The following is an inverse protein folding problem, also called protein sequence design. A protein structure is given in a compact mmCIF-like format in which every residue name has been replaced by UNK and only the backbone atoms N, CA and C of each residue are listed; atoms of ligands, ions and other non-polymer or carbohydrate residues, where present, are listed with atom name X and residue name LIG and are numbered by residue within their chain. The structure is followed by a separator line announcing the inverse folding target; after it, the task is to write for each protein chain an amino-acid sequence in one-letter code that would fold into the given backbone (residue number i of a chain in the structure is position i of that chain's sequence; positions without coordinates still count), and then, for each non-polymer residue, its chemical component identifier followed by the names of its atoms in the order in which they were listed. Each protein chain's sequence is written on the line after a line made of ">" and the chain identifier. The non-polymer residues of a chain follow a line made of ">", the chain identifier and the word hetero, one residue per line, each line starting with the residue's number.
data_IF_904947827484
#
_entry.id   IF_904947827484
#
_cell.length_a   1.000
_cell.length_b   1.000
_cell.length_c   1.000
_cell.angle_alpha   90.00
_cell.angle_beta   90.00
_cell.angle_gamma   90.00
#
_symmetry.space_group_name_H-M   'P 1'
#
loop_
_entity.id
_entity.type
_entity.pdbx_description
1 polymer ?
#
# COMPACT_ATOMS: atom_id res chain seq x y z
N UNK A 1 -0.46 19.73 26.65
CA UNK A 1 -1.38 20.14 25.04
C UNK A 1 -0.84 21.73 24.84
N UNK A 2 -0.32 22.12 23.82
CA UNK A 2 -0.08 23.36 22.54
C UNK A 2 -1.12 23.89 21.72
N UNK A 3 -1.40 24.93 22.25
CA UNK A 3 -2.25 25.61 21.29
C UNK A 3 -1.02 25.99 19.84
N UNK A 4 -1.74 25.97 18.96
CA UNK A 4 -0.88 26.07 17.24
C UNK A 4 -2.19 26.74 16.60
N UNK A 5 -1.70 26.29 15.25
CA UNK A 5 -2.62 27.26 14.04
C UNK A 5 -2.44 26.09 12.79
N UNK A 6 -3.72 25.54 12.38
CA UNK A 6 -3.72 24.64 10.80
C UNK A 6 -2.84 25.69 9.72
N UNK A 7 -2.66 25.04 8.50
CA UNK A 7 -2.28 25.78 7.43
C UNK A 7 -3.18 27.00 6.83
N UNK A 8 -4.37 26.81 7.15
CA UNK A 8 -5.51 27.86 6.77
C UNK A 8 -5.67 28.78 8.04
N UNK A 9 -4.94 28.57 9.36
CA UNK A 9 -4.90 29.68 10.21
C UNK A 9 -6.02 29.46 11.56
N UNK A 10 -6.70 28.23 11.01
CA UNK A 10 -7.86 27.49 12.56
C UNK A 10 -6.89 26.93 13.77
N UNK A 11 -7.56 27.22 14.15
CA UNK A 11 -6.63 26.86 16.07
C UNK A 11 -6.86 25.64 15.91
N UNK A 12 -5.82 24.86 16.60
CA UNK A 12 -5.90 23.30 16.80
C UNK A 12 -4.71 23.20 18.09
N UNK A 13 -4.89 22.11 18.61
CA UNK A 13 -4.27 21.94 19.97
C UNK A 13 -3.46 20.53 20.01
N UNK A 14 -2.71 20.75 20.03
CA UNK A 14 -1.78 19.42 20.09
C UNK A 14 -1.37 18.71 21.32
N UNK A 15 -1.36 17.34 21.56
CA UNK A 15 -1.06 16.89 22.62
C UNK A 15 -0.61 15.03 21.68
N UNK A 16 -0.13 15.00 23.20
CA UNK A 16 0.78 13.62 23.02
C UNK A 16 2.10 14.10 23.16
N UNK A 17 3.42 13.69 22.80
CA UNK A 17 4.62 13.57 22.74
C UNK A 17 4.87 15.23 21.73
N UNK A 18 5.64 16.19 22.58
CA UNK A 18 5.57 17.31 21.53
C UNK A 18 7.21 17.19 21.08
N UNK A 19 7.11 17.55 19.58
CA UNK A 19 8.64 17.26 18.63
C UNK A 19 9.23 18.95 18.53
N UNK A 20 9.20 19.76 19.52
CA UNK A 20 9.74 21.10 19.47
C UNK A 20 8.77 21.84 18.43
N UNK A 21 9.20 22.89 18.01
CA UNK A 21 9.18 24.12 16.98
C UNK A 21 9.26 23.24 15.71
N UNK A 22 8.82 23.57 14.91
CA UNK A 22 8.71 23.43 13.45
C UNK A 22 8.61 24.99 12.74
N UNK A 23 10.10 24.65 11.77
CA UNK A 23 10.75 26.24 11.55
C UNK A 23 9.37 26.84 10.40
N UNK A 24 9.11 28.32 10.45
CA UNK A 24 8.40 28.35 8.84
C UNK A 24 9.19 27.88 7.84
N UNK A 25 8.45 27.44 7.01
CA UNK A 25 8.66 26.93 5.55
C UNK A 25 9.45 27.83 4.76
N UNK A 26 10.68 27.72 4.42
CA UNK A 26 11.30 28.96 3.86
C UNK A 26 10.92 29.18 2.58
N UNK A 27 9.66 28.68 1.78
CA UNK A 27 9.13 28.94 0.64
C UNK A 27 7.67 28.30 0.77
N UNK A 28 6.76 29.03 0.07
CA UNK A 28 5.53 28.23 -0.11
C UNK A 28 5.36 26.96 -0.86
N UNK A 29 4.37 26.03 -0.59
CA UNK A 29 4.49 24.27 -0.42
C UNK A 29 4.28 24.18 -2.09
N UNK A 30 3.57 24.80 -3.00
CA UNK A 30 3.96 24.67 -4.53
C UNK A 30 5.24 25.22 -5.02
N UNK A 31 6.06 25.88 -4.08
CA UNK A 31 7.46 26.31 -4.91
C UNK A 31 8.40 25.10 -4.32
N UNK A 32 8.01 23.87 -2.93
CA UNK A 32 9.02 23.53 -2.37
C UNK A 32 8.43 21.93 -3.03
N UNK A 33 7.41 21.84 -3.56
CA UNK A 33 7.19 20.58 -4.19
C UNK A 33 7.59 20.76 -6.21
N UNK A 34 8.84 20.34 -5.65
CA UNK A 34 9.94 20.25 -6.73
C UNK A 34 9.43 18.89 -7.31
N UNK A 35 8.59 19.38 -8.93
CA UNK A 35 8.71 18.41 -10.18
C UNK A 35 9.77 17.50 -10.54
N UNK A 36 10.82 18.09 -10.53
CA UNK A 36 12.28 17.45 -10.90
C UNK A 36 12.37 16.40 -9.88
N UNK A 37 12.81 17.00 -8.86
CA UNK A 37 13.00 15.88 -7.39
C UNK A 37 12.10 14.88 -7.34
N UNK A 38 10.82 15.19 -7.17
CA UNK A 38 9.78 13.80 -7.27
C UNK A 38 9.66 13.13 -8.48
N UNK A 39 10.01 13.46 -9.92
CA UNK A 39 10.72 12.24 -10.49
C UNK A 39 11.59 11.57 -10.87
N UNK A 40 12.92 11.88 -9.96
CA UNK A 40 14.13 12.07 -9.70
C UNK A 40 13.70 10.52 -8.77
N UNK A 41 12.96 11.04 -7.74
CA UNK A 41 12.77 9.79 -6.64
C UNK A 41 11.97 8.80 -6.93
N UNK A 42 11.25 9.14 -7.62
CA UNK A 42 10.26 7.87 -8.61
C UNK A 42 11.25 6.98 -9.58
N UNK A 43 11.93 7.76 -10.35
CA UNK A 43 12.87 6.99 -11.29
C UNK A 43 13.61 5.71 -10.35
N UNK A 44 14.17 6.54 -9.43
CA UNK A 44 14.62 5.51 -8.85
C UNK A 44 14.10 4.32 -7.72
N UNK A 45 12.90 4.82 -7.50
CA UNK A 45 12.00 3.74 -7.30
C UNK A 45 11.61 2.64 -7.79
N UNK A 46 11.14 3.06 -9.14
CA UNK A 46 10.88 2.16 -10.42
C UNK A 46 11.76 1.28 -10.76
N UNK A 47 13.31 1.54 -10.60
CA UNK A 47 14.68 0.65 -10.99
C UNK A 47 14.74 -0.27 -9.63
N UNK A 48 14.36 -0.29 -8.72
CA UNK A 48 14.18 -1.28 -8.12
C UNK A 48 14.00 -2.38 -7.98
N UNK A 49 14.46 -3.50 -7.83
CA UNK A 49 13.96 -5.28 -8.24
C UNK A 49 12.27 -4.68 -6.74
N UNK A 50 11.96 -5.84 -7.72
CA UNK A 50 10.22 -6.39 -6.25
C UNK A 50 10.28 -7.91 -6.85
N UNK A 51 11.44 -8.42 -7.83
CA UNK A 51 11.80 -10.05 -7.45
C UNK A 51 10.12 -10.96 -8.14
N UNK A 52 9.37 -9.85 -9.10
CA UNK A 52 8.05 -10.59 -8.94
C UNK A 52 6.88 -10.50 -8.22
N UNK A 53 6.97 -10.20 -7.01
CA UNK A 53 6.10 -10.62 -5.76
C UNK A 53 5.09 -9.63 -5.98
N UNK A 54 3.99 -9.87 -6.04
CA UNK A 54 2.71 -9.29 -6.09
C UNK A 54 2.07 -9.36 -4.89
N UNK A 55 1.25 -8.36 -4.15
CA UNK A 55 0.36 -8.09 -3.00
C UNK A 55 -0.54 -8.82 -3.56
N UNK A 56 -1.86 -9.59 -3.13
CA UNK A 56 -2.87 -10.28 -3.99
C UNK A 56 -4.06 -9.80 -2.75
N UNK A 57 -3.29 -10.22 -1.72
CA UNK A 57 -4.76 -9.36 -0.42
C UNK A 57 -4.12 -9.62 1.10
N UNK A 58 -5.34 -9.14 1.91
CA UNK A 58 -4.98 -9.28 3.11
C UNK A 58 -5.01 -10.81 3.52
N UNK A 59 -4.22 -11.63 4.65
CA UNK A 59 -3.56 -12.85 4.81
C UNK A 59 -4.95 -13.08 5.35
N UNK A 60 -6.36 -12.26 6.47
CA UNK A 60 -7.15 -12.73 7.16
C UNK A 60 -8.52 -12.88 5.78
N UNK A 61 -8.08 -12.38 4.60
CA UNK A 61 -8.87 -12.75 3.81
C UNK A 61 -8.87 -14.13 3.11
N UNK A 62 -7.88 -14.67 3.57
CA UNK A 62 -7.70 -15.88 2.92
C UNK A 62 -8.33 -17.32 4.09
N UNK A 63 -9.36 -17.14 4.46
CA UNK A 63 -9.78 -18.11 5.56
C UNK A 63 -10.24 -19.40 4.50
N UNK A 64 -11.38 -20.11 4.61
CA UNK A 64 -11.89 -20.76 4.53
C UNK A 64 -12.42 -21.36 2.96
N UNK A 65 -12.59 -20.77 2.32
CA UNK A 65 -12.89 -20.20 1.19
C UNK A 65 -11.58 -20.08 0.12
N UNK A 66 -11.69 -20.96 -1.18
CA UNK A 66 -10.78 -20.06 -2.49
C UNK A 66 -10.88 -18.39 -2.47
N UNK A 67 -10.06 -17.98 -2.88
CA UNK A 67 -9.74 -16.34 -3.49
C UNK A 67 -9.93 -16.39 -4.61
N UNK A 68 -10.54 -16.23 -5.38
CA UNK A 68 -9.76 -15.30 -6.98
C UNK A 68 -9.54 -14.32 -6.85
N UNK A 69 -8.57 -13.40 -7.64
CA UNK A 69 -7.94 -12.49 -7.88
C UNK A 69 -6.96 -12.14 -9.44
N UNK A 70 -6.88 -11.20 -9.34
CA UNK A 70 -6.58 -10.69 -10.84
C UNK A 70 -5.25 -10.15 -10.64
N UNK A 71 -4.12 -10.39 -11.47
CA UNK A 71 -2.65 -9.88 -10.85
C UNK A 71 -2.42 -10.09 -12.79
N UNK A 72 -1.59 -8.58 -13.05
CA UNK A 72 -1.09 -8.69 -14.07
C UNK A 72 -1.78 -9.45 -15.66
N UNK A 73 -2.96 -8.95 -15.44
CA UNK A 73 -3.83 -9.60 -16.15
C UNK A 73 -4.38 -10.95 -16.40
N UNK A 74 -3.74 -11.45 -15.28
CA UNK A 74 -4.06 -13.31 -14.83
C UNK A 74 -5.17 -13.41 -13.90
N UNK A 75 -5.95 -14.20 -14.05
CA UNK A 75 -6.73 -14.75 -12.88
C UNK A 75 -6.55 -15.88 -12.72
N UNK A 76 -5.81 -15.74 -10.81
CA UNK A 76 -5.84 -16.82 -10.45
C UNK A 76 -6.10 -17.16 -9.24
N UNK A 77 -6.60 -18.29 -8.44
CA UNK A 77 -7.01 -18.43 -7.55
C UNK A 77 -5.61 -19.05 -6.54
N UNK A 78 -6.15 -18.53 -4.95
CA UNK A 78 -5.49 -18.54 -3.88
C UNK A 78 -6.20 -19.66 -2.88
N UNK A 79 -5.44 -20.53 -2.50
CA UNK A 79 -6.47 -20.85 -0.84
C UNK A 79 -4.57 -21.62 -0.01
N UNK A 80 -5.74 -22.12 1.28
CA UNK A 80 -4.90 -22.33 2.35
C UNK A 80 -5.19 -24.18 2.28
N UNK A 81 -4.27 -24.43 2.91
CA UNK A 81 -3.85 -26.06 3.25
C UNK A 81 -3.04 -25.76 4.90
N UNK A 82 -3.50 -26.84 5.38
CA UNK A 82 -2.02 -27.00 6.35
C UNK A 82 -0.76 -26.86 6.37
N UNK A 83 -0.53 -26.76 4.85
CA UNK A 83 1.26 -26.46 4.72
C UNK A 83 1.40 -25.38 4.32
N UNK A 84 0.52 -24.22 4.13
CA UNK A 84 0.46 -22.98 3.43
C UNK A 84 -0.73 -22.46 2.40
N UNK A 85 -0.51 -21.38 1.97
CA UNK A 85 -1.04 -20.92 1.18
C UNK A 85 -0.82 -21.26 -0.08
N UNK A 86 -1.33 -21.21 -0.85
CA UNK A 86 -1.13 -21.96 -2.52
C UNK A 86 -1.66 -21.07 -3.80
N UNK A 87 -1.56 -20.55 -4.77
CA UNK A 87 -1.72 -19.81 -5.71
C UNK A 87 -1.47 -21.25 -7.19
N UNK A 88 -2.58 -20.95 -8.27
CA UNK A 88 -2.64 -21.14 -9.42
C UNK A 88 -2.95 -20.26 -10.40
N UNK A 89 -2.99 -20.65 -11.57
CA UNK A 89 -4.13 -20.33 -12.52
C UNK A 89 -5.55 -20.20 -12.13
N UNK A 90 -6.71 -19.57 -12.37
CA UNK A 90 -7.86 -19.95 -12.05
C UNK A 90 -8.97 -20.65 -13.02
N UNK A 91 -8.19 -21.81 -13.64
CA UNK A 91 -8.58 -22.73 -14.72
C UNK A 91 -8.21 -23.88 -14.51
N UNK A 92 -9.06 -24.91 -14.62
CA UNK A 92 -9.39 -26.05 -14.14
C UNK A 92 -8.58 -26.24 -15.69
N UNK A 93 -7.57 -27.33 -15.45
CA UNK A 93 -6.63 -28.40 -16.99
C UNK A 93 -7.41 -29.30 -17.26
N UNK A 94 -8.77 -29.76 -16.66
CA UNK A 94 -9.37 -30.59 -17.38
C UNK A 94 -10.65 -30.16 -18.70
N UNK A 95 -11.25 -28.90 -18.32
CA UNK A 95 -12.30 -28.58 -18.96
C UNK A 95 -12.65 -26.68 -18.70
N UNK A 96 -11.65 -26.34 -17.94
CA UNK A 96 -11.58 -25.17 -17.85
C UNK A 96 -12.48 -24.02 -17.17
N UNK A 97 -13.10 -25.34 -16.23
CA UNK A 97 -13.79 -24.27 -14.98
C UNK A 97 -13.14 -23.51 -13.91
N UNK A 98 -13.35 -22.57 -13.32
CA UNK A 98 -13.30 -21.79 -12.19
C UNK A 98 -12.58 -22.46 -10.81
N UNK A 99 -11.98 -22.59 -10.82
CA UNK A 99 -10.79 -23.36 -9.56
C UNK A 99 -11.87 -22.32 -8.06
N UNK A 100 -11.62 -21.17 -8.17
CA UNK A 100 -12.43 -20.39 -7.22
C UNK A 100 -13.38 -20.44 -6.72
N UNK A 101 -14.62 -20.71 -7.87
CA UNK A 101 -16.08 -21.43 -7.23
C UNK A 101 -16.11 -23.07 -7.22
N UNK A 102 -15.08 -23.58 -6.69
CA UNK A 102 -15.07 -24.79 -6.02
C UNK A 102 -15.16 -24.91 -4.61
N UNK A 103 -14.37 -25.70 -4.27
CA UNK A 103 -14.52 -26.25 -2.61
C UNK A 103 -12.92 -26.94 -2.22
N UNK A 104 -12.60 -26.33 -0.72
CA UNK A 104 -11.56 -27.26 -0.31
C UNK A 104 -12.02 -28.35 0.30
N UNK A 105 -11.30 -28.68 0.02
CA UNK A 105 -11.49 -30.33 0.66
C UNK A 105 -10.31 -31.03 1.22
N UNK A 106 -9.90 -31.07 2.63
CA UNK A 106 -8.39 -31.97 3.46
C UNK A 106 -7.43 -31.22 2.48
N UNK A 107 -7.66 -29.38 2.58
CA UNK A 107 -6.47 -28.32 1.79
C UNK A 107 -5.88 -29.01 0.41
N UNK A 108 -6.79 -29.66 -0.34
CA UNK A 108 -7.08 -29.57 -2.01
C UNK A 108 -8.22 -28.43 -2.65
N UNK A 109 -8.03 -28.11 -3.29
CA UNK A 109 -8.92 -27.78 -4.17
C UNK A 109 -9.88 -28.52 -5.20
N UNK A 110 -11.19 -28.85 -5.12
CA UNK A 110 -12.27 -29.46 -5.77
C UNK A 110 -12.64 -28.87 -6.57
N UNK A 111 -12.58 -28.89 -8.28
CA UNK A 111 -13.07 -28.41 -9.13
C UNK A 111 -15.10 -28.63 -9.17
N UNK A 112 -15.31 -27.45 -9.31
CA UNK A 112 -17.15 -27.73 -9.17
C UNK A 112 -17.77 -28.13 -10.45
N UNK A 113 -17.10 -28.59 -11.40
CA UNK A 113 -17.60 -29.44 -12.47
C UNK A 113 -17.94 -30.70 -12.24
N UNK A 114 -16.26 -31.17 -12.33
CA UNK A 114 -16.32 -32.71 -12.52
C UNK A 114 -15.41 -33.53 -11.27
N UNK A 115 -15.14 -32.54 -10.25
CA UNK A 115 -14.74 -33.26 -9.08
C UNK A 115 -13.25 -33.66 -8.72
N UNK A 116 -12.57 -32.97 -10.13
CA UNK A 116 -10.91 -32.84 -10.24
C UNK A 116 -10.33 -32.33 -8.77
N UNK A 117 -9.42 -33.01 -8.12
CA UNK A 117 -9.10 -32.46 -7.12
C UNK A 117 -7.78 -32.03 -7.43
N UNK A 118 -7.07 -30.52 -6.89
CA UNK A 118 -6.09 -30.45 -7.00
C UNK A 118 -4.93 -30.68 -5.78
N UNK A 119 -4.38 -31.41 -5.44
CA UNK A 119 -3.56 -31.57 -4.20
C UNK A 119 -2.69 -30.71 -4.33
N UNK A 120 -1.87 -30.50 -3.42
CA UNK A 120 -0.78 -29.74 -3.38
C UNK A 120 0.69 -30.43 -3.45
N UNK A 121 0.39 -31.39 -3.05
CA UNK A 121 1.82 -32.16 -2.79
C UNK A 121 1.77 -32.60 -4.35
N UNK A 122 0.88 -32.53 -5.03
CA UNK A 122 0.77 -33.87 -6.51
C UNK A 122 0.13 -32.85 -7.40
N UNK A 123 0.12 -31.65 -7.40
CA UNK A 123 -0.70 -30.54 -8.17
C UNK A 123 -1.10 -30.74 -9.68
N UNK A 124 -2.37 -31.19 -10.17
CA UNK A 124 -2.52 -31.33 -11.86
C UNK A 124 -2.37 -29.43 -12.75
N UNK A 125 -1.76 -28.86 -11.65
CA UNK A 125 -1.92 -27.28 -12.28
C UNK A 125 -0.43 -26.95 -11.46
N UNK A 126 0.25 -26.20 -12.27
CA UNK A 126 1.48 -25.17 -12.19
C UNK A 126 1.55 -24.37 -10.55
N UNK A 127 1.94 -24.58 -9.74
CA UNK A 127 1.66 -23.18 -8.54
C UNK A 127 2.98 -22.37 -8.67
N UNK A 128 2.49 -21.50 -8.67
CA UNK A 128 2.88 -20.25 -8.11
C UNK A 128 3.57 -20.27 -7.03
N UNK A 129 4.65 -19.79 -6.77
CA UNK A 129 5.26 -18.92 -5.11
C UNK A 129 4.51 -18.00 -4.49
N UNK A 130 4.40 -18.92 -3.00
CA UNK A 130 3.36 -18.01 -2.32
C UNK A 130 4.26 -17.42 -1.32
N UNK A 131 3.81 -16.19 -0.73
CA UNK A 131 4.57 -15.62 0.66
C UNK A 131 3.25 -15.07 1.73
N UNK A 132 2.86 -15.79 2.65
CA UNK A 132 2.12 -15.03 3.54
C UNK A 132 2.80 -15.11 5.32
N UNK A 133 3.33 -13.51 5.58
CA UNK A 133 3.80 -12.80 6.42
C UNK A 133 2.42 -12.94 7.88
N UNK A 134 1.46 -13.07 7.23
CA UNK A 134 0.40 -13.33 8.80
C UNK A 134 -0.48 -11.52 8.51
N UNK A 135 0.09 -10.88 8.09
CA UNK A 135 -0.60 -9.62 7.54
C UNK A 135 -1.16 -9.32 5.87
N UNK A 136 -0.40 -9.53 5.37
CA UNK A 136 -0.83 -9.69 3.69
C UNK A 136 -0.57 -11.18 3.18
N UNK A 137 -0.93 -11.66 1.39
CA UNK A 137 -0.37 -12.44 0.64
C UNK A 137 0.16 -12.27 -0.48
N UNK A 138 1.20 -12.87 -0.38
CA UNK A 138 1.89 -12.90 -1.84
C UNK A 138 1.73 -13.76 -3.08
N UNK A 139 1.99 -13.69 -4.07
CA UNK A 139 2.45 -14.24 -5.22
C UNK A 139 3.75 -13.90 -6.16
N UNK A 140 4.16 -14.71 -6.64
CA UNK A 140 5.37 -14.65 -7.06
C UNK A 140 5.17 -14.74 -9.04
N UNK A 141 5.06 -13.89 -9.91
CA UNK A 141 5.07 -13.96 -10.80
C UNK A 141 6.38 -14.44 -11.63
N UNK A 142 5.76 -14.82 -13.24
CA UNK A 142 7.65 -14.66 -13.95
C UNK A 142 7.51 -13.51 -14.89
N UNK A 143 8.40 -12.86 -15.36
CA UNK A 143 8.52 -11.79 -15.72
C UNK A 143 9.54 -10.69 -15.63
N UNK A 144 9.83 -10.78 -14.00
CA UNK A 144 11.38 -10.32 -13.55
C UNK A 144 12.24 -10.92 -12.71
N UNK A 145 13.48 -10.70 -12.62
CA UNK A 145 14.26 -11.51 -11.79
C UNK A 145 14.08 -11.73 -10.55
N UNK A 146 13.96 -13.21 -10.09
CA UNK A 146 12.95 -13.66 -8.83
C UNK A 146 13.85 -13.26 -7.66
N UNK A 147 13.15 -12.56 -6.44
CA UNK A 147 13.72 -12.58 -5.15
C UNK A 147 13.19 -13.80 -4.37
N UNK A 148 13.93 -14.58 -3.46
CA UNK A 148 13.52 -15.54 -2.88
C UNK A 148 12.35 -15.27 -1.66
N UNK A 149 12.30 -13.84 -1.66
CA UNK A 149 11.06 -13.02 -0.82
C UNK A 149 10.94 -12.11 -1.33
N UNK A 150 9.38 -12.04 -0.70
CA UNK A 150 9.36 -9.88 -1.40
C UNK A 150 9.91 -9.18 -0.23
N UNK A 151 10.00 -8.05 -0.44
CA UNK A 151 10.79 -7.05 -0.07
C UNK A 151 10.05 -6.23 1.03
N UNK A 152 10.17 -6.49 2.45
CA UNK A 152 9.64 -5.96 3.50
C UNK A 152 10.25 -5.07 4.05
N UNK A 153 9.18 -3.69 4.62
CA UNK A 153 10.09 -3.33 5.61
C UNK A 153 10.36 -3.45 6.77
N UNK A 154 10.81 -2.72 7.88
CA UNK A 154 11.29 -3.10 9.29
C UNK A 154 9.87 -3.04 9.95
N UNK A 155 9.20 -3.70 10.79
CA UNK A 155 7.80 -3.88 11.23
C UNK A 155 8.06 -3.80 12.49
N UNK A 156 7.17 -3.36 13.36
CA UNK A 156 7.29 -2.92 14.99
C UNK A 156 6.51 -4.86 15.30
N UNK A 157 7.59 -5.27 16.33
CA UNK A 157 7.35 -6.68 16.93
C UNK A 157 5.77 -6.80 17.56
N UNK A 158 5.18 -5.70 17.85
CA UNK A 158 3.90 -5.72 18.14
C UNK A 158 3.38 -4.38 17.60
N UNK A 159 2.06 -4.35 16.59
CA UNK A 159 1.15 -3.84 16.35
C UNK A 159 -0.55 -4.06 16.08
N UNK A 160 -0.97 -3.29 16.29
CA UNK A 160 -2.16 -3.67 15.51
C UNK A 160 -2.47 -2.98 14.12
N UNK A 161 -2.62 -4.32 13.83
CA UNK A 161 -2.97 -4.77 11.77
C UNK A 161 -3.78 -4.36 11.17
N UNK A 162 -4.29 -3.63 10.55
CA UNK A 162 -5.46 -3.17 9.46
C UNK A 162 -5.02 -3.04 8.16
N UNK A 163 -5.73 -3.93 7.25
CA UNK A 163 -5.40 -3.91 5.98
C UNK A 163 -6.54 -3.78 5.34
N UNK A 164 -6.76 -2.58 4.17
CA UNK A 164 -7.75 -2.36 3.27
C UNK A 164 -7.20 -2.59 2.13
N UNK A 165 -8.21 -2.48 0.73
CA UNK A 165 -7.76 -2.25 -1.21
C UNK A 165 -8.87 -1.87 -1.32
N UNK A 166 -8.13 -0.95 -2.26
CA UNK A 166 -8.71 -0.42 -3.09
C UNK A 166 -8.90 -0.33 -4.76
N UNK A 167 -9.12 -0.86 -5.66
CA UNK A 167 -9.03 -0.59 -6.92
C UNK A 167 -9.27 0.65 -7.53
N UNK A 168 -7.83 1.34 -8.34
CA UNK A 168 -7.97 2.63 -9.26
C UNK A 168 -7.55 2.57 -10.54
N UNK A 169 -8.14 3.46 -10.95
CA UNK A 169 -7.48 3.23 -12.91
C UNK A 169 -6.38 4.64 -13.14
N UNK A 170 -4.88 3.63 -12.17
CA UNK A 170 -3.95 3.71 -12.77
C UNK A 170 -2.99 3.01 -12.81
N UNK A 171 -1.30 3.22 -12.89
CA UNK A 171 -0.43 2.64 -12.59
C UNK A 171 0.30 2.38 -11.22
N UNK A 172 1.13 1.36 -10.77
CA UNK A 172 2.11 1.52 -9.33
C UNK A 172 2.79 2.98 -9.56
N UNK A 173 3.34 3.12 -10.31
CA UNK A 173 3.69 5.08 -10.88
C UNK A 173 2.79 6.27 -9.85
N UNK A 174 1.63 5.85 -10.37
CA UNK A 174 0.95 7.32 -9.91
C UNK A 174 0.68 6.91 -8.47
N UNK A 175 0.80 5.75 -8.04
CA UNK A 175 0.50 5.52 -6.49
C UNK A 175 2.21 5.77 -5.89
N UNK A 176 3.16 5.26 -6.18
CA UNK A 176 3.99 6.02 -5.82
C UNK A 176 4.33 6.82 -5.93
N UNK A 177 4.15 8.25 -7.01
CA UNK A 177 4.11 9.41 -7.15
C UNK A 177 3.57 10.24 -6.23
N UNK A 178 2.36 9.97 -5.74
CA UNK A 178 1.29 10.64 -5.07
C UNK A 178 2.26 10.64 -3.78
N UNK A 179 2.38 9.32 -2.95
CA UNK A 179 2.99 9.70 -1.57
C UNK A 179 4.45 10.31 -1.39
N UNK A 180 5.06 10.32 -2.80
CA UNK A 180 6.39 11.18 -2.79
C UNK A 180 6.16 12.66 -3.34
N UNK A 181 5.28 13.23 -3.40
CA UNK A 181 4.70 14.57 -3.27
C UNK A 181 3.96 15.11 -2.17
N UNK A 182 4.63 14.61 -0.43
CA UNK A 182 3.42 15.35 0.44
C UNK A 182 2.64 16.42 0.69
N UNK A 183 3.07 17.50 -0.06
CA UNK A 183 2.76 18.20 -0.31
C UNK A 183 1.43 18.95 -0.69
N UNK A 184 0.50 17.53 -1.04
CA UNK A 184 -1.04 17.46 -1.54
C UNK A 184 -1.40 17.85 0.02
N UNK A 185 -0.63 16.64 0.67
CA UNK A 185 -1.23 16.59 2.08
C UNK A 185 -2.13 17.56 2.88
N UNK A 186 -1.19 18.59 2.87
CA UNK A 186 -1.64 20.11 3.30
C UNK A 186 -3.40 20.50 2.95
N UNK A 187 -3.24 20.54 1.23
CA UNK A 187 -3.94 21.37 0.41
C UNK A 187 -4.97 20.36 0.39
N UNK A 188 -5.05 19.08 -0.10
CA UNK A 188 -5.46 18.50 -0.88
C UNK A 188 -6.69 17.03 0.28
N UNK A 189 -6.17 17.02 1.84
CA UNK A 189 -6.86 16.76 2.84
C UNK A 189 -6.53 17.42 3.61
N UNK A 190 -6.95 18.81 3.87
CA UNK A 190 -6.49 19.54 4.76
C UNK A 190 -7.74 18.88 6.63
N UNK A 191 -8.45 18.47 5.85
CA UNK A 191 -9.42 17.56 7.22
C UNK A 191 -8.59 16.60 7.59
N UNK A 192 -8.03 16.00 7.26
CA UNK A 192 -6.67 14.56 8.03
C UNK A 192 -5.57 15.24 8.55
N UNK A 193 -4.79 15.82 7.51
CA UNK A 193 -3.59 16.42 7.90
C UNK A 193 -3.46 18.40 8.00
N UNK A 194 -3.39 18.66 9.41
CA UNK A 194 -4.04 19.97 9.36
C UNK A 194 -2.56 20.96 9.85
N UNK A 195 -1.30 20.52 9.49
CA UNK A 195 -0.13 21.14 9.32
C UNK A 195 0.71 19.91 8.72
N UNK A 196 1.82 20.08 7.69
CA UNK A 196 2.92 19.57 7.24
C UNK A 196 3.84 20.31 6.78
N UNK A 197 5.04 20.03 6.91
CA UNK A 197 6.51 20.63 7.00
C UNK A 197 7.28 19.78 6.52
N UNK A 198 7.80 20.11 5.10
CA UNK A 198 9.20 18.65 5.33
C UNK A 198 10.66 19.26 6.18
N UNK A 199 11.26 17.75 6.80
CA UNK A 199 11.82 18.11 7.77
C UNK A 199 13.39 17.86 6.88
N UNK A 200 13.44 17.14 6.07
CA UNK A 200 14.55 16.14 5.40
C UNK A 200 14.31 16.10 4.11
N UNK A 201 15.02 16.34 3.06
CA UNK A 201 14.54 15.26 1.66
C UNK A 201 16.46 15.11 0.81
N UNK A 202 16.24 13.60 1.13
CA UNK A 202 17.05 12.92 0.47
C UNK A 202 16.75 12.64 -0.93
N UNK A 203 17.63 11.87 -1.50
CA UNK A 203 17.41 11.73 -2.59
C UNK A 203 16.46 10.62 -3.23
N UNK A 204 15.73 10.00 -2.04
CA UNK A 204 15.00 9.17 -2.40
C UNK A 204 13.59 8.51 -1.62
N UNK A 205 13.98 9.68 0.01
CA UNK A 205 13.03 9.66 0.51
C UNK A 205 13.08 10.67 1.30
N UNK A 206 11.76 10.87 1.69
CA UNK A 206 11.18 12.24 2.58
C UNK A 206 11.01 12.35 3.72
N UNK A 207 11.44 12.59 4.72
CA UNK A 207 10.70 12.99 6.32
C UNK A 207 9.91 14.44 6.29
N UNK A 208 9.20 13.92 6.84
CA UNK A 208 7.79 15.09 7.24
C UNK A 208 7.28 15.55 8.48
N UNK A 209 6.85 16.37 9.11
CA UNK A 209 6.65 17.03 10.14
C UNK A 209 4.73 17.30 9.86
N UNK A 210 3.97 16.38 10.35
CA UNK A 210 2.45 15.79 10.14
C UNK A 210 1.79 16.35 11.53
N UNK A 211 0.83 17.60 11.61
CA UNK A 211 -0.22 17.32 12.31
C UNK A 211 -1.66 16.66 11.82
N UNK A 212 -1.96 15.67 12.23
CA UNK A 212 -3.02 14.64 12.73
C UNK A 212 -4.39 14.91 13.04
N UNK A 213 -5.50 15.38 12.50
CA UNK A 213 -6.62 15.98 13.40
C UNK A 213 -7.07 14.38 13.61
N UNK A 214 -7.50 14.33 15.01
CA UNK A 214 -8.01 12.85 15.98
C UNK A 214 -9.54 13.21 15.68
N UNK A 215 -9.76 14.66 16.83
CA UNK A 215 -11.19 15.25 16.91
C UNK A 215 -11.34 16.29 16.84
N UNK A 216 -12.47 17.33 16.45
CA UNK A 216 -12.38 18.67 15.75
C UNK A 216 -11.30 19.65 15.32
N UNK A 217 -10.64 20.59 16.91
CA UNK A 217 -9.46 20.98 16.79
C UNK A 217 -7.90 19.77 17.34
N UNK A 218 -8.40 18.39 18.12
CA UNK A 218 -7.85 17.99 18.88
C UNK A 218 -6.54 17.03 17.66
N UNK A 219 -5.15 17.48 17.60
CA UNK A 219 -4.45 16.67 16.68
C UNK A 219 -3.55 16.56 17.48
N UNK A 220 -2.53 15.09 16.36
CA UNK A 220 -1.13 15.25 16.85
C UNK A 220 -0.40 15.29 16.31
N UNK A 221 0.91 15.42 17.04
CA UNK A 221 2.19 16.11 15.84
C UNK A 221 3.28 14.79 16.17
N UNK A 222 3.53 13.98 14.16
CA UNK A 222 4.72 13.17 14.40
C UNK A 222 5.65 13.84 13.48
N UNK A 223 6.46 12.85 13.33
CA UNK A 223 7.69 13.10 11.92
C UNK A 223 6.94 11.38 11.49
N UNK A 224 6.95 12.34 10.13
CA UNK A 224 6.50 10.70 9.21
C UNK A 224 8.07 10.63 7.97
N UNK A 225 8.67 9.47 8.10
CA UNK A 225 9.27 9.20 6.79
C UNK A 225 8.85 8.57 5.78
N UNK A 226 8.88 8.80 4.64
CA UNK A 226 8.34 8.22 3.34
C UNK A 226 9.84 7.42 2.94
N UNK A 227 9.77 6.33 1.87
CA UNK A 227 10.30 5.77 1.14
C UNK A 227 10.05 4.44 0.40
N UNK A 228 10.72 4.22 -0.36
CA UNK A 228 10.17 2.95 -1.38
C UNK A 228 10.96 2.05 -1.57
N UNK A 229 10.32 1.37 -0.69
CA UNK A 229 11.39 -0.25 -0.61
C UNK A 229 11.60 -1.41 -2.19
N UNK A 230 10.77 -1.42 -2.81
CA UNK A 230 10.67 -1.23 -4.32
C UNK A 230 9.97 -0.69 -5.01
N UNK A 231 10.08 -0.81 -6.62
CA UNK A 231 9.14 -0.44 -7.55
C UNK A 231 7.31 -0.36 -7.39
N UNK A 232 7.08 -1.13 -6.49
CA UNK A 232 5.79 -1.41 -6.04
C UNK A 232 4.90 -0.84 -4.95
N UNK A 233 5.95 -0.37 -3.90
CA UNK A 233 5.52 -0.55 -2.30
C UNK A 233 6.27 0.83 -1.90
N UNK A 234 5.49 1.64 -1.22
CA UNK A 234 6.17 3.17 -0.72
C UNK A 234 5.38 2.86 0.87
N UNK A 235 6.40 2.85 1.67
CA UNK A 235 6.35 2.77 3.18
C UNK A 235 6.70 4.33 3.93
N UNK A 236 5.10 4.72 4.79
CA UNK A 236 5.22 5.87 5.52
C UNK A 236 5.59 5.61 7.02
N UNK A 237 6.89 5.57 7.45
CA UNK A 237 6.99 5.61 8.73
C UNK A 237 7.08 6.41 9.81
N UNK A 238 6.31 6.35 11.33
CA UNK A 238 6.55 7.84 11.96
C UNK A 238 7.58 6.57 13.13
N UNK A 239 8.89 7.97 12.81
CA UNK A 239 10.42 8.03 13.35
C UNK A 239 10.65 8.96 14.37
N UNK A 240 9.40 10.09 14.47
CA UNK A 240 9.07 10.47 15.85
C UNK A 240 8.09 11.00 16.13
N UNK A 241 7.35 10.98 17.82
CA UNK A 241 6.28 11.47 18.34
C UNK A 241 5.57 10.15 18.28
N UNK A 242 3.93 10.62 18.59
CA UNK A 242 3.35 9.60 19.01
C UNK A 242 2.74 8.40 18.34
N UNK A 243 3.55 7.36 18.54
CA UNK A 243 2.81 6.03 18.11
C UNK A 243 4.65 6.15 16.95
N UNK A 244 5.65 6.29 17.02
CA UNK A 244 6.84 6.07 16.94
C UNK A 244 7.14 4.89 16.89
N UNK A 245 7.38 4.13 15.31
CA UNK A 245 7.66 3.14 15.10
C UNK A 245 6.62 2.33 14.57
N UNK A 246 5.02 3.27 14.52
CA UNK A 246 3.97 2.85 13.45
C UNK A 246 4.71 2.73 12.15
N UNK A 247 4.11 2.38 11.09
CA UNK A 247 4.29 2.52 9.62
C UNK A 247 2.91 2.18 8.47
N UNK A 248 3.19 2.70 7.69
CA UNK A 248 1.77 1.92 6.29
C UNK A 248 2.68 1.83 5.28
N UNK A 249 2.34 0.71 4.91
CA UNK A 249 3.07 0.25 4.10
C UNK A 249 1.69 0.50 2.69
N UNK A 250 2.09 0.71 1.38
CA UNK A 250 1.23 0.85 0.48
C UNK A 250 1.80 0.32 -0.81
N UNK A 251 1.06 -0.97 -1.42
CA UNK A 251 1.40 -1.83 -2.11
C UNK A 251 0.47 -1.75 -3.43
N UNK A 252 0.99 -1.70 -4.63
CA UNK A 252 0.37 -1.25 -5.88
C UNK A 252 0.64 -2.62 -6.89
N UNK A 253 -0.95 -3.27 -6.95
CA UNK A 253 -0.70 -4.59 -7.93
C UNK A 253 -1.32 -4.10 -8.94
N UNK A 254 -0.41 -4.19 -10.35
CA UNK A 254 -1.21 -4.03 -11.38
C UNK A 254 -2.31 -5.48 -11.00
N UNK A 255 -3.58 -4.68 -12.21
CA UNK A 255 -5.15 -5.60 -11.57
C UNK A 255 -4.35 -6.06 -13.91
N UNK A 256 -4.72 -4.96 -14.57
CA UNK A 256 -5.11 -4.94 -16.51
C UNK A 256 -4.54 -3.69 -16.31
N UNK A 257 -4.09 -3.34 -17.97
CA UNK A 257 -3.53 -2.53 -18.37
C UNK A 257 -4.22 -1.14 -17.66
N UNK A 258 -3.95 -0.45 -17.28
CA UNK A 258 -4.40 0.96 -16.58
C UNK A 258 -5.07 0.95 -15.41
N UNK A 259 -5.24 -0.94 -14.84
CA UNK A 259 -5.98 -0.53 -13.80
C UNK A 259 -4.80 -1.27 -12.72
N UNK A 260 -4.68 -0.70 -11.85
CA UNK A 260 -4.04 -0.85 -10.33
C UNK A 260 -4.87 -1.65 -8.94
N UNK A 261 -4.96 -2.50 -8.52
CA UNK A 261 -4.99 -2.50 -6.91
C UNK A 261 -4.33 -2.36 -6.15
N UNK A 262 -4.48 -0.93 -5.29
CA UNK A 262 -3.86 -0.26 -4.07
C UNK A 262 -4.20 -0.86 -2.58
N UNK A 263 -3.19 -1.89 -1.98
CA UNK A 263 -3.41 -2.18 -0.51
C UNK A 263 -2.51 -1.40 0.25
N UNK A 264 -3.41 -1.18 1.28
CA UNK A 264 -2.69 -0.50 2.29
C UNK A 264 -2.69 -1.46 3.45
N UNK A 265 -1.82 -1.48 4.50
CA UNK A 265 -1.37 -1.98 5.47
C UNK A 265 -0.65 -1.43 6.31
N UNK A 266 -2.24 -1.06 7.60
CA UNK A 266 -1.49 -0.11 8.60
C UNK A 266 -0.91 -0.97 10.08
N UNK A 267 0.42 -0.78 10.71
CA UNK A 267 1.00 -1.21 11.80
C UNK A 267 1.35 0.02 12.75
N UNK A 268 0.05 0.17 13.62
CA UNK A 268 0.36 1.10 14.54
C UNK A 268 0.58 0.85 16.10
N UNK A 269 1.31 1.31 16.46
CA UNK A 269 1.65 1.28 17.19
C UNK A 269 1.95 2.47 18.80
N UNK A 270 1.70 2.32 19.94
CA UNK A 270 1.32 3.82 20.70
C UNK A 270 2.11 3.33 22.09
N UNK A 271 2.89 4.04 23.22
CA UNK A 271 3.08 4.10 23.87
C UNK A 271 2.36 4.04 25.55
N UNK A 272 1.50 4.70 24.90
CA UNK A 272 -0.13 4.70 25.70
C UNK A 272 -0.34 3.42 26.42
N UNK A 273 -0.64 3.87 28.05
CA UNK A 273 -1.17 2.45 28.52
C UNK A 273 -2.35 1.50 28.92
N UNK A 274 -3.08 2.11 27.67
CA UNK A 274 -4.46 1.90 26.60
C UNK A 274 -4.17 0.90 25.50
N UNK A 275 -3.29 1.24 24.92
CA UNK A 275 -3.10 0.64 23.81
C UNK A 275 -2.97 -0.98 23.41
N UNK A 276 -2.08 -1.34 24.90
CA UNK A 276 -2.09 -2.51 24.88
C UNK A 276 -3.10 -3.46 24.81
N UNK A 277 -4.52 -3.07 25.38
CA UNK A 277 -5.99 -3.30 25.63
C UNK A 277 -6.68 -3.05 23.80
N UNK A 278 -6.28 -1.81 23.71
CA UNK A 278 -6.74 -1.85 22.07
C UNK A 278 -6.22 -2.94 21.03
N UNK A 279 -5.16 -3.13 21.27
CA UNK A 279 -4.02 -4.30 20.29
C UNK A 279 -4.92 -5.55 20.67
N UNK A 280 -5.18 -6.18 22.02
CA UNK A 280 -5.81 -7.27 22.36
C UNK A 280 -7.30 -7.26 21.65
N UNK A 281 -8.04 -6.27 21.41
CA UNK A 281 -8.93 -5.43 21.26
C UNK A 281 -8.97 -5.67 19.48
N UNK A 282 -8.16 -5.99 18.82
CA UNK A 282 -7.75 -5.41 17.50
C UNK A 282 -9.16 -5.48 16.73
N UNK A 283 -9.47 -6.69 16.73
CA UNK A 283 -11.10 -7.47 15.67
C UNK A 283 -12.26 -6.39 16.07
N UNK A 284 -12.02 -4.91 17.19
CA UNK A 284 -13.49 -4.24 17.56
C UNK A 284 -12.31 -3.01 16.66
N UNK A 285 -11.74 -2.93 16.47
CA UNK A 285 -11.11 -1.28 16.22
C UNK A 285 -10.36 -1.28 14.55
N UNK A 286 -10.13 -2.35 14.02
CA UNK A 286 -9.71 -3.14 12.59
C UNK A 286 -11.01 -2.24 11.56
N UNK A 287 -12.33 -2.07 11.98
CA UNK A 287 -13.07 -1.72 10.83
C UNK A 287 -13.17 -0.83 11.09
N UNK A 288 -12.78 0.49 12.01
CA UNK A 288 -13.15 1.57 12.32
C UNK A 288 -11.49 2.30 11.57
N UNK A 289 -10.08 1.57 11.55
CA UNK A 289 -8.87 1.78 10.49
C UNK A 289 -9.37 1.59 9.50
N UNK A 290 -9.66 1.03 8.67
CA UNK A 290 -10.01 0.35 7.38
C UNK A 290 -10.99 1.75 6.78
N UNK A 291 -11.88 2.15 7.63
CA UNK A 291 -13.14 3.38 7.40
C UNK A 291 -11.81 4.33 7.39
N UNK A 292 -11.05 5.11 8.23
CA UNK A 292 -10.37 5.37 7.92
C UNK A 292 -9.26 5.59 7.49
N UNK A 293 -8.68 4.49 6.67
CA UNK A 293 -7.68 4.52 5.97
C UNK A 293 -8.56 4.71 4.31
N UNK A 294 -9.61 4.44 4.02
CA UNK A 294 -10.02 3.86 2.92
C UNK A 294 -11.20 5.45 2.62
N UNK A 295 -11.15 6.21 3.53
CA UNK A 295 -11.67 7.89 3.45
C UNK A 295 -10.11 8.92 3.00
N UNK A 296 -9.20 8.42 3.30
CA UNK A 296 -7.52 9.16 3.12
C UNK A 296 -7.77 8.61 1.32
N UNK A 297 -7.97 7.15 1.16
CA UNK A 297 -7.71 6.52 -0.62
C UNK A 297 -8.36 6.64 -1.21
N UNK A 298 -9.62 7.17 -1.04
CA UNK A 298 -10.69 7.57 -2.03
C UNK A 298 -10.04 8.82 -2.50
N UNK A 299 -10.02 9.83 -2.13
CA UNK A 299 -9.16 10.88 -2.73
C UNK A 299 -7.75 10.75 -3.48
N UNK A 300 -6.78 10.32 -2.63
CA UNK A 300 -5.35 10.06 -3.37
C UNK A 300 -5.47 8.98 -4.21
N UNK A 301 -6.73 7.86 -4.70
CA UNK A 301 -7.07 7.25 -5.89
C UNK A 301 -7.06 8.47 -6.83
N UNK A 302 -7.96 9.52 -6.61
CA UNK A 302 -8.60 10.78 -7.54
C UNK A 302 -7.06 11.52 -7.80
N UNK A 303 -6.23 11.59 -7.31
CA UNK A 303 -4.83 12.12 -7.53
C UNK A 303 -4.25 10.96 -8.57
N UNK A 304 -4.28 9.91 -8.20
CA UNK A 304 -3.56 9.17 -8.71
C UNK A 304 -3.97 9.12 -10.57
N UNK A 305 -5.13 8.63 -10.36
CA UNK A 305 -6.27 8.68 -11.83
C UNK A 305 -6.04 9.88 -12.88
N UNK A 306 -6.05 11.48 -11.76
CA UNK A 306 -5.80 12.40 -12.82
C UNK A 306 -4.42 12.46 -13.50
N UNK A 307 -3.38 12.14 -12.70
CA UNK A 307 -2.08 11.99 -13.21
C UNK A 307 -1.74 11.17 -14.31
N UNK A 308 -2.76 9.66 -14.10
CA UNK A 308 -2.53 8.45 -15.44
C UNK A 308 -3.18 9.41 -16.06
N UNK A 309 -4.53 9.64 -16.32
CA UNK A 309 -4.64 10.44 -17.26
C UNK A 309 -4.41 11.23 -18.41
N UNK A 310 -3.68 12.25 -17.53
CA UNK A 310 -2.76 13.56 -17.96
C UNK A 310 -1.58 12.53 -18.71
N UNK A 311 -0.67 11.62 -18.41
CA UNK A 311 0.33 10.88 -19.20
C UNK A 311 -0.41 10.35 -20.10
N UNK A 312 -1.37 9.74 -20.16
CA UNK A 312 -1.88 8.80 -21.49
C UNK A 312 -1.82 9.75 -22.60
N UNK A 313 -2.81 11.41 -22.48
CA UNK A 313 -2.74 12.41 -23.28
C UNK A 313 -1.69 13.14 -23.62
N UNK A 314 -0.61 12.76 -22.86
CA UNK A 314 0.56 13.57 -23.48
C UNK A 314 0.89 12.68 -24.86
N UNK A 315 1.17 11.04 -24.35
CA UNK A 315 1.24 10.16 -24.97
C UNK A 315 1.07 9.90 -26.22
N UNK A 316 -0.45 10.13 -26.26
CA UNK A 316 -1.22 10.39 -27.49
C UNK A 316 -0.92 11.68 -28.58
N UNK A 317 -0.95 12.84 -27.65
CA UNK A 317 -0.15 13.59 -28.54
C UNK A 317 1.12 13.80 -29.04
N UNK A 318 2.39 13.23 -28.44
CA UNK A 318 3.48 12.78 -28.91
C UNK A 318 4.11 11.62 -28.96
N UNK A 319 3.95 10.71 -29.92
CA UNK A 319 4.25 9.43 -30.33
C UNK A 319 5.91 8.92 -29.95
N UNK A 320 6.32 10.23 -30.47
CA UNK A 320 7.62 10.11 -30.47
C UNK A 320 8.31 9.89 -29.22
N UNK A 321 7.89 10.16 -28.04
CA UNK A 321 8.20 9.97 -26.61
C UNK A 321 8.27 8.32 -26.16
N UNK A 322 7.80 8.03 -27.02
CA UNK A 322 7.10 6.15 -26.67
C UNK A 322 9.21 5.38 -27.33
N UNK A 323 9.47 6.13 -27.97
CA UNK A 323 11.05 4.91 -28.81
C UNK A 323 12.31 5.11 -28.15
N UNK A 324 12.07 5.59 -26.93
CA UNK A 324 13.33 4.95 -26.18
C UNK A 324 13.08 3.97 -25.24
N UNK A 325 11.93 3.22 -24.58
CA UNK A 325 11.62 1.57 -23.96
C UNK A 325 11.64 0.70 -24.56
N UNK A 326 12.48 -0.16 -25.22
CA UNK A 326 12.09 -1.51 -25.08
C UNK A 326 13.43 -2.16 -25.34
N UNK A 327 13.08 -3.42 -24.85
CA UNK A 327 14.84 -4.04 -23.62
C UNK A 327 15.50 -4.49 -24.74
N UNK A 328 17.01 -4.42 -24.45
CA UNK A 328 17.90 -5.35 -25.16
C UNK A 328 18.20 -6.25 -23.46
#
# INVERSE_FOLDING_TARGET
>A
MLRTQDAHGKALWLFGQTLGELPPAPRPDWQAAEPRWIAGALATALDRPAGGWHVVGACAALRQRPLAVQVEGRALVLWRSPAGVHATDDQCPHLGAAWSRGRLVEGGLVCPWHGLRLDPAAPCSALYPTHDDGALVWVQLPGEAPLPRPVLPVRPASALVSVMSLPARCTPREVLENRLDPWHGAHFHGHSFARLAVREQADDSITVRVAFRVAGPLAVEVDARFDCPDRRSIVMTIVAGEGEGSLVETHATTLSPGRCLITEAVFATSGRSGFGVARRLSRLFEPWMRLAARRLWVQDAAYCERRYALRERASLSDPSCVSQESPS
#
